data_IF_518992053439
#
_entry.id   IF_518992053439
#
_cell.length_a   1.000
_cell.length_b   1.000
_cell.length_c   1.000
_cell.angle_alpha   90.00
_cell.angle_beta   90.00
_cell.angle_gamma   90.00
#
_symmetry.space_group_name_H-M   'P 1'
#
loop_
_entity.id
_entity.type
_entity.pdbx_description
1 polymer ?
#
# COMPACT_ATOMS: atom_id res chain seq x y z
N UNK A 1 6.75 16.49 -13.71
CA UNK A 1 6.44 16.76 -12.24
C UNK A 1 8.03 16.55 -11.02
N UNK A 2 7.03 17.40 -10.20
CA UNK A 2 8.20 17.87 -9.16
C UNK A 2 8.10 16.39 -8.29
N UNK A 3 8.90 16.65 -6.82
CA UNK A 3 8.90 15.78 -6.12
C UNK A 3 8.02 16.04 -5.16
N UNK A 4 7.49 17.43 -5.20
CA UNK A 4 6.57 18.23 -4.00
C UNK A 4 4.78 17.42 -4.23
N UNK A 5 4.93 17.21 -5.78
CA UNK A 5 3.33 17.11 -6.47
C UNK A 5 3.60 15.56 -5.87
N UNK A 6 4.67 14.66 -6.42
CA UNK A 6 4.56 13.38 -5.22
C UNK A 6 3.97 13.27 -3.85
N UNK A 7 4.93 14.22 -2.73
CA UNK A 7 4.26 14.23 -1.82
C UNK A 7 2.90 14.24 -1.40
N UNK A 8 2.30 15.09 -2.47
CA UNK A 8 1.43 15.69 -2.01
C UNK A 8 -0.19 14.73 -1.71
N UNK A 9 0.53 13.99 -3.03
CA UNK A 9 -0.34 12.31 -3.46
C UNK A 9 0.14 11.06 -1.69
N UNK A 10 1.28 11.37 -1.31
CA UNK A 10 1.46 10.66 -0.26
C UNK A 10 0.57 10.56 1.46
N UNK A 11 0.01 9.43 1.79
CA UNK A 11 -0.83 9.60 2.79
C UNK A 11 -0.45 8.70 3.57
N UNK A 12 -0.83 8.71 5.08
CA UNK A 12 0.28 7.42 6.10
C UNK A 12 -0.85 6.86 6.91
N UNK A 13 -0.92 5.53 6.87
CA UNK A 13 -2.32 4.77 7.49
C UNK A 13 -1.19 4.70 8.46
N UNK A 14 -0.04 4.15 8.48
CA UNK A 14 0.93 4.52 10.14
C UNK A 14 1.85 5.41 9.77
N UNK A 15 1.94 6.62 10.70
CA UNK A 15 2.11 7.86 10.48
C UNK A 15 4.20 7.66 10.25
N UNK A 16 4.28 7.84 8.91
CA UNK A 16 5.79 7.44 8.58
C UNK A 16 6.30 5.75 9.09
N UNK A 17 5.56 5.73 8.93
CA UNK A 17 5.83 3.80 8.75
C UNK A 17 5.17 3.10 7.32
N UNK A 18 3.92 3.36 7.72
CA UNK A 18 3.03 2.58 6.35
C UNK A 18 2.44 3.39 5.84
N UNK A 19 2.81 4.04 4.33
CA UNK A 19 1.35 4.66 3.46
C UNK A 19 1.34 4.41 2.32
N UNK A 20 0.50 5.48 1.71
CA UNK A 20 0.16 4.72 0.05
C UNK A 20 0.51 6.26 -0.52
N UNK A 21 0.60 6.14 -2.19
CA UNK A 21 0.66 6.96 -2.86
C UNK A 21 0.53 6.74 -4.22
N UNK A 22 0.18 8.12 -5.14
CA UNK A 22 0.40 7.51 -6.85
C UNK A 22 1.43 6.84 -7.41
N UNK A 23 1.44 6.29 -8.35
CA UNK A 23 2.72 6.30 -9.15
C UNK A 23 3.87 7.14 -9.09
N UNK A 24 5.13 7.08 -8.66
CA UNK A 24 6.23 8.08 -8.93
C UNK A 24 6.90 8.15 -10.14
N UNK A 25 7.16 9.00 -10.96
CA UNK A 25 7.86 9.19 -12.14
C UNK A 25 8.90 8.75 -12.12
N UNK A 26 9.77 8.33 -13.15
CA UNK A 26 11.37 8.31 -13.21
C UNK A 26 12.18 8.63 -12.48
N UNK A 27 11.80 10.34 -12.96
CA UNK A 27 12.58 11.27 -12.18
C UNK A 27 12.36 11.85 -10.78
N UNK A 28 11.25 11.04 -10.36
CA UNK A 28 11.15 11.17 -8.59
C UNK A 28 11.71 9.88 -7.99
N UNK A 29 11.40 9.07 -8.52
CA UNK A 29 12.34 7.82 -7.75
C UNK A 29 13.82 7.55 -7.25
N UNK A 30 14.66 8.74 -7.42
CA UNK A 30 15.96 8.05 -7.04
C UNK A 30 15.92 9.16 -5.90
N UNK A 31 15.25 9.95 -5.26
CA UNK A 31 14.76 11.14 -4.27
C UNK A 31 13.30 10.39 -3.61
N UNK A 32 13.05 9.50 -3.57
CA UNK A 32 11.85 9.07 -2.16
C UNK A 32 12.14 9.38 -0.96
N UNK A 33 13.74 8.88 -0.78
CA UNK A 33 14.15 9.14 0.42
C UNK A 33 14.08 10.56 1.25
N UNK A 34 14.09 11.34 0.51
CA UNK A 34 13.60 12.78 0.73
C UNK A 34 12.62 13.56 1.08
N UNK A 35 11.24 12.50 1.04
CA UNK A 35 10.19 12.60 1.60
C UNK A 35 9.74 11.06 2.31
N UNK A 36 10.75 10.34 2.67
CA UNK A 36 10.30 9.67 3.70
C UNK A 36 10.30 8.38 3.18
N UNK A 37 10.50 8.21 2.27
CA UNK A 37 10.01 6.66 1.94
C UNK A 37 11.36 5.55 2.07
N UNK A 38 11.47 4.75 2.44
CA UNK A 38 12.72 3.65 2.19
C UNK A 38 12.51 2.40 1.58
N UNK A 39 11.31 1.79 1.22
CA UNK A 39 10.59 0.82 0.73
C UNK A 39 9.66 1.16 -0.23
N UNK A 40 9.41 0.20 -1.33
CA UNK A 40 8.29 0.23 -1.93
C UNK A 40 7.39 -0.56 -2.03
N UNK A 41 6.03 -0.66 -2.28
CA UNK A 41 4.89 -2.17 -2.86
C UNK A 41 4.22 -1.15 -4.05
N UNK A 42 4.70 -2.24 -5.55
CA UNK A 42 4.00 -1.78 -6.47
C UNK A 42 2.69 -2.89 -6.62
N UNK A 43 1.53 -2.10 -6.79
CA UNK A 43 0.43 -3.06 -6.78
C UNK A 43 -0.33 -3.27 -8.36
N UNK A 44 0.57 -2.08 -9.18
CA UNK A 44 0.26 -2.09 -10.34
C UNK A 44 -0.34 -3.70 -11.29
N UNK A 45 -0.76 -3.59 -12.34
CA UNK A 45 -0.89 -5.01 -12.69
C UNK A 45 0.02 -4.95 -14.04
N UNK A 46 0.51 -4.50 -13.98
CA UNK A 46 2.13 -4.08 -15.71
C UNK A 46 3.09 -3.97 -14.54
N UNK A 47 4.43 -4.15 -15.39
CA UNK A 47 5.74 -4.10 -14.28
C UNK A 47 6.07 -2.69 -14.55
N UNK A 48 5.17 -1.46 -14.92
CA UNK A 48 6.08 -0.42 -15.01
C UNK A 48 6.88 0.14 -13.87
N UNK A 49 7.94 0.98 -13.93
CA UNK A 49 8.47 0.93 -13.06
C UNK A 49 10.05 0.08 -12.43
N UNK A 50 9.65 -1.19 -12.40
CA UNK A 50 10.24 -2.46 -11.65
C UNK A 50 11.76 -2.36 -11.93
N UNK A 51 11.73 -2.05 -13.19
CA UNK A 51 13.47 -1.80 -13.44
C UNK A 51 14.15 -0.89 -13.56
N UNK A 52 13.76 0.13 -12.88
CA UNK A 52 13.99 1.54 -12.05
C UNK A 52 14.27 1.36 -10.61
N UNK A 53 13.27 0.63 -9.75
CA UNK A 53 13.41 0.38 -8.63
C UNK A 53 15.12 -0.60 -8.53
N UNK A 54 15.16 -1.62 -9.33
CA UNK A 54 15.97 -2.43 -9.45
C UNK A 54 17.19 -1.21 -9.36
N UNK A 55 17.62 -0.67 -10.33
CA UNK A 55 18.55 0.28 -11.04
C UNK A 55 18.74 0.79 -9.45
N UNK A 56 17.91 1.88 -8.78
CA UNK A 56 18.19 2.47 -7.52
C UNK A 56 18.49 1.63 -6.61
N UNK A 57 18.26 0.33 -6.53
CA UNK A 57 18.50 -0.20 -5.52
C UNK A 57 17.66 -0.32 -4.37
N UNK A 58 16.16 0.28 -3.81
CA UNK A 58 15.17 0.69 -3.49
C UNK A 58 14.62 -0.87 -3.02
N UNK A 59 14.68 -1.18 -1.82
CA UNK A 59 13.92 -2.18 -1.73
C UNK A 59 12.51 -2.24 -2.12
N UNK A 60 11.66 -3.23 -3.29
CA UNK A 60 10.37 -3.53 -3.40
C UNK A 60 9.91 -4.65 -3.94
N UNK A 61 8.73 -4.80 -3.70
CA UNK A 61 7.91 -6.04 -3.52
C UNK A 61 6.63 -5.31 -4.79
N UNK A 62 6.49 -6.65 -5.95
CA UNK A 62 4.99 -6.70 -6.72
C UNK A 62 4.70 -7.35 -6.40
N UNK A 63 3.30 -6.78 -6.27
CA UNK A 63 1.68 -7.40 -6.16
C UNK A 63 1.02 -7.20 -6.94
N UNK A 64 0.64 -7.91 -8.54
CA UNK A 64 0.29 -7.46 -9.02
C UNK A 64 -1.57 -7.57 -8.73
N UNK A 65 -2.02 -6.40 -9.22
CA UNK A 65 -3.62 -6.44 -8.91
C UNK A 65 -4.39 -5.96 -9.94
N UNK A 66 -5.46 -6.12 -10.62
CA UNK A 66 -6.26 -5.44 -11.65
C UNK A 66 -6.72 -4.27 -10.60
N UNK A 67 -6.84 -3.34 -11.78
CA UNK A 67 -7.95 -1.81 -10.91
C UNK A 67 -9.57 -2.45 -10.62
N UNK A 68 -10.09 -2.55 -9.52
CA UNK A 68 -11.02 -2.85 -9.45
C UNK A 68 -11.22 -3.98 -8.45
N UNK A 69 -10.11 -4.31 -8.96
CA UNK A 69 -10.32 -5.53 -8.44
C UNK A 69 -9.52 -6.04 -6.49
N UNK A 70 -9.79 -6.79 -6.02
CA UNK A 70 -9.20 -7.36 -4.74
C UNK A 70 -7.69 -8.75 -4.76
N UNK A 71 -7.16 -8.17 -3.81
CA UNK A 71 -6.00 -8.99 -3.89
C UNK A 71 -6.41 -10.53 -3.68
N UNK A 72 -5.23 -11.39 -3.44
CA UNK A 72 -5.44 -12.92 -2.89
C UNK A 72 -4.90 -12.58 -1.79
N UNK A 73 -5.72 -13.65 -0.85
CA UNK A 73 -5.00 -13.78 0.48
C UNK A 73 -3.27 -14.08 0.71
N UNK A 74 -2.65 -14.80 -0.72
CA UNK A 74 -0.93 -15.03 -1.13
C UNK A 74 -0.83 -14.14 -0.98
N UNK A 75 -1.34 -12.74 -1.82
CA UNK A 75 -1.05 -11.58 -1.53
C UNK A 75 -0.20 -10.98 -0.50
N UNK A 76 -1.63 -10.83 0.14
CA UNK A 76 -1.67 -9.80 1.79
C UNK A 76 -0.58 -10.85 2.43
N UNK A 77 -0.15 -12.01 2.76
CA UNK A 77 0.59 -12.58 3.40
C UNK A 77 1.84 -12.27 3.16
N UNK A 78 2.36 -11.92 1.37
CA UNK A 78 3.71 -11.76 1.35
C UNK A 78 4.48 -10.30 1.68
N UNK A 79 3.23 -9.37 1.50
CA UNK A 79 2.98 -7.42 1.88
C UNK A 79 3.04 -7.66 2.93
N UNK A 80 2.62 -8.39 3.99
CA UNK A 80 2.78 -8.46 5.48
C UNK A 80 4.24 -8.85 5.93
N UNK A 81 4.69 -9.87 5.18
CA UNK A 81 5.77 -10.01 5.52
C UNK A 81 6.75 -9.31 4.95
N UNK A 82 6.67 -8.51 3.95
CA UNK A 82 8.00 -7.57 3.35
C UNK A 82 7.58 -6.48 4.41
N UNK A 83 6.79 -5.93 4.30
CA UNK A 83 6.26 -3.95 5.30
C UNK A 83 6.96 -4.74 6.99
N UNK A 84 6.45 -6.06 7.33
CA UNK A 84 7.41 -6.70 8.86
C UNK A 84 8.67 -6.28 8.70
N UNK A 85 9.67 -7.18 7.54
CA UNK A 85 10.75 -7.21 7.72
C UNK A 85 11.28 -5.71 7.61
N UNK A 86 10.38 -4.71 6.83
CA UNK A 86 11.59 -3.76 6.40
C UNK A 86 11.06 -2.88 7.60
N UNK A 87 10.04 -2.46 8.51
CA UNK A 87 10.08 -2.44 9.79
C UNK A 87 10.68 -2.58 10.76
N UNK A 88 10.58 -3.63 10.82
CA UNK A 88 12.41 -4.32 11.69
C UNK A 88 13.57 -3.74 11.30
N UNK A 89 13.67 -3.08 10.55
CA UNK A 89 14.81 -2.50 9.80
C UNK A 89 14.63 -1.22 10.16
N UNK A 90 13.59 -0.45 10.86
CA UNK A 90 13.29 0.90 11.10
C UNK A 90 13.28 1.69 10.08
N UNK A 91 12.56 0.88 8.84
CA UNK A 91 12.04 1.67 7.53
C UNK A 91 10.51 1.61 6.91
N UNK A 92 10.23 2.72 6.49
CA UNK A 92 8.76 3.20 6.20
C UNK A 92 8.84 2.47 4.92
N UNK A 93 7.38 1.72 4.40
CA UNK A 93 6.85 1.15 3.58
C UNK A 93 5.92 1.92 2.55
N UNK A 94 5.51 1.99 1.34
CA UNK A 94 4.32 2.86 0.60
C UNK A 94 4.32 2.15 -0.51
N UNK A 95 2.99 2.55 -0.13
CA UNK A 95 2.26 1.28 -1.52
C UNK A 95 1.68 2.29 -2.70
N UNK A 96 1.49 1.48 -3.82
CA UNK A 96 1.34 2.46 -5.34
C UNK A 96 1.08 1.77 -5.64
N UNK A 97 -0.49 2.37 -6.71
CA UNK A 97 -1.04 1.90 -8.21
C UNK A 97 -0.95 3.18 -8.69
N UNK A 98 -1.84 3.39 -9.70
CA UNK A 98 -1.50 4.26 -10.40
C UNK A 98 -1.81 5.89 -9.80
N UNK A 99 -3.23 5.71 -8.60
CA UNK A 99 -3.58 6.96 -8.44
C UNK A 99 -3.53 6.91 -6.76
N UNK A 100 -3.18 5.96 -6.11
CA UNK A 100 -2.80 5.79 -4.68
C UNK A 100 -3.95 5.58 -4.03
N UNK A 101 -4.95 4.99 -4.45
CA UNK A 101 -6.07 4.99 -4.03
C UNK A 101 -7.35 4.13 -3.42
N UNK A 102 -7.88 3.40 -4.63
CA UNK A 102 -8.43 2.04 -4.11
C UNK A 102 -7.84 0.69 -3.85
N UNK A 103 -6.50 0.62 -4.99
CA UNK A 103 -5.82 -1.04 -4.83
C UNK A 103 -4.87 -0.62 -3.47
N UNK A 104 -4.25 0.29 -3.58
CA UNK A 104 -3.57 0.86 -2.44
C UNK A 104 -4.17 0.84 -0.83
N UNK A 105 -5.22 1.38 -1.02
CA UNK A 105 -6.23 1.60 0.43
C UNK A 105 -7.31 0.16 0.42
N UNK A 106 -6.87 -0.97 -0.25
CA UNK A 106 -7.20 -2.30 -0.19
C UNK A 106 -5.98 -2.86 0.55
N UNK A 107 -4.99 -2.50 0.08
CA UNK A 107 -3.57 -2.99 1.02
C UNK A 107 -3.36 -2.51 2.18
N UNK A 108 -3.53 -1.86 2.22
CA UNK A 108 -3.07 -0.54 3.58
C UNK A 108 -4.55 -1.38 4.39
N UNK A 109 -5.47 -1.38 4.44
CA UNK A 109 -6.35 -2.21 5.57
C UNK A 109 -6.49 -3.25 5.61
N UNK A 110 -5.73 -3.90 4.57
CA UNK A 110 -5.89 -5.11 5.03
C UNK A 110 -4.30 -5.43 5.83
N UNK A 111 -3.82 -4.51 5.67
CA UNK A 111 -2.40 -5.12 6.40
C UNK A 111 -2.82 -4.94 8.20
N UNK A 112 -3.52 -3.73 7.90
CA UNK A 112 -4.47 -3.70 9.58
C UNK A 112 -5.17 -4.53 10.49
N UNK A 113 -5.84 -5.33 9.13
CA UNK A 113 -6.67 -6.27 9.42
C UNK A 113 -5.80 -7.55 9.92
N UNK A 114 -4.79 -7.98 9.22
CA UNK A 114 -3.27 -8.82 9.78
C UNK A 114 -3.04 -8.71 10.90
N UNK A 115 -2.69 -7.47 11.50
CA UNK A 115 -2.63 -6.74 13.11
C UNK A 115 -3.43 -6.76 14.25
N UNK A 116 -4.95 -7.01 13.94
CA UNK A 116 -6.00 -7.32 14.57
C UNK A 116 -7.32 -6.35 14.46
N UNK A 117 -7.26 -5.79 13.36
CA UNK A 117 -8.47 -4.60 13.10
C UNK A 117 -9.42 -5.83 12.47
N UNK A 118 -10.63 -4.92 13.04
CA UNK A 118 -11.81 -5.60 12.15
C UNK A 118 -11.75 -4.92 10.97
N UNK A 119 -12.48 -5.36 9.45
CA UNK A 119 -12.76 -4.82 8.53
C UNK A 119 -13.42 -3.53 8.65
N UNK A 120 -14.07 -3.48 9.71
CA UNK A 120 -14.80 -1.99 9.46
C UNK A 120 -13.53 -1.15 10.46
N UNK A 121 -12.91 -1.03 11.62
CA UNK A 121 -12.34 -0.69 11.95
C UNK A 121 -11.08 -0.08 10.70
N UNK A 122 -10.57 -0.81 9.68
CA UNK A 122 -9.75 -0.75 8.88
C UNK A 122 -9.83 0.06 8.12
N UNK A 123 -10.58 -0.43 7.31
CA UNK A 123 -11.76 0.64 6.15
C UNK A 123 -11.88 2.18 6.84
N UNK A 124 -12.35 2.71 7.42
CA UNK A 124 -12.36 3.98 8.75
C UNK A 124 -11.35 4.28 8.75
N UNK A 125 -10.09 3.80 9.04
CA UNK A 125 -8.56 4.16 9.65
C UNK A 125 -8.24 4.57 7.95
N UNK A 126 -8.10 3.71 6.97
CA UNK A 126 -7.82 4.49 5.68
C UNK A 126 -8.82 5.90 5.48
N UNK A 127 -9.92 5.71 5.40
CA UNK A 127 -10.48 6.64 5.14
C UNK A 127 -10.37 7.85 6.11
N UNK A 128 -9.77 7.82 6.98
CA UNK A 128 -9.76 9.09 7.81
C UNK A 128 -8.31 9.77 7.47
N UNK A 129 -7.12 8.49 7.20
CA UNK A 129 -6.28 8.87 6.12
C UNK A 129 -6.45 9.85 5.61
N UNK A 130 -7.16 8.97 3.91
CA UNK A 130 -7.02 9.82 3.13
C UNK A 130 -8.78 9.93 2.50
N UNK A 131 -9.34 10.57 2.72
CA UNK A 131 -10.47 11.12 3.08
C UNK A 131 -11.67 10.78 1.32
N UNK A 132 -10.47 10.84 0.36
CA UNK A 132 -10.48 10.51 -1.07
C UNK A 132 -10.80 9.00 -1.10
N UNK A 133 -10.76 8.13 -0.30
CA UNK A 133 -10.75 6.45 -0.61
C UNK A 133 -12.32 5.97 -0.57
N UNK A 134 -12.31 5.46 -1.73
CA UNK A 134 -13.56 5.10 -1.86
C UNK A 134 -13.33 3.64 -2.74
N UNK A 135 -13.34 2.35 -1.83
CA UNK A 135 -13.02 1.10 -2.21
C UNK A 135 -14.47 0.61 -3.10
N UNK A 136 -14.22 -0.36 -4.03
CA UNK A 136 -15.01 -0.82 -4.79
C UNK A 136 -15.87 -1.98 -3.86
N UNK A 137 -17.12 -2.67 -4.14
CA UNK A 137 -18.03 -3.72 -3.34
C UNK A 137 -16.43 -5.08 -3.37
N UNK A 138 -16.07 -5.31 -4.25
CA UNK A 138 -14.97 -6.50 -4.39
C UNK A 138 -13.70 -6.32 -3.53
N UNK A 139 -13.57 -5.23 -3.30
CA UNK A 139 -12.47 -4.76 -2.34
C UNK A 139 -13.22 -5.02 -1.05
N UNK A 140 -14.00 -4.33 -0.60
CA UNK A 140 -15.12 -4.10 1.02
C UNK A 140 -15.23 -5.78 1.03
N UNK A 141 -15.52 -6.49 0.09
CA UNK A 141 -15.89 -8.19 0.16
C UNK A 141 -15.15 -8.97 0.65
N UNK A 142 -13.85 -8.35 -0.07
CA UNK A 142 -12.42 -9.10 0.21
C UNK A 142 -11.77 -8.59 1.78
N UNK A 143 -12.07 -7.88 2.02
CA UNK A 143 -11.72 -7.44 3.31
C UNK A 143 -12.53 -8.23 4.58
N UNK A 144 -13.72 -7.92 4.36
CA UNK A 144 -14.88 -8.48 5.36
C UNK A 144 -14.25 -10.42 5.66
N UNK A 145 -14.10 -11.24 4.33
CA UNK A 145 -13.71 -12.14 3.97
C UNK A 145 -12.26 -12.19 4.90
N UNK A 146 -11.29 -11.82 4.73
CA UNK A 146 -10.08 -11.40 5.03
C UNK A 146 -10.59 -11.75 6.74
N UNK A 147 -10.99 -10.37 7.07
CA UNK A 147 -11.19 -10.26 8.66
C UNK A 147 -11.89 -11.53 9.70
N UNK A 148 -12.69 -12.50 8.77
CA UNK A 148 -13.54 -13.68 9.09
C UNK A 148 -12.75 -14.62 9.28
N UNK A 149 -11.48 -14.58 7.77
CA UNK A 149 -10.54 -15.88 8.00
C UNK A 149 -9.76 -15.66 9.08
N UNK A 150 -9.49 -14.72 9.48
CA UNK A 150 -8.24 -14.63 10.81
C UNK A 150 -9.09 -14.39 11.66
N UNK A 151 -10.02 -15.15 11.66
CA UNK A 151 -11.46 -14.87 13.77
C UNK A 151 -11.18 -13.51 13.64
N UNK A 152 -11.05 -12.34 13.21
CA UNK A 152 -11.18 -10.58 13.55
C UNK A 152 -12.84 -10.56 13.11
N UNK A 153 -13.68 -10.33 14.46
CA UNK A 153 -15.10 -9.60 14.20
C UNK A 153 -14.82 -8.63 13.74
N UNK A 154 -16.18 -8.16 12.78
CA UNK A 154 -16.47 -6.76 12.27
C UNK A 154 -16.91 -5.55 13.74
#
# INVERSE_FOLDING_TARGET
>A
MTLSSLAESLWWIIPGKLGGMRKPTADQIPTLSQIGIDALVSVMDDPSNLDLYEQTQIPYLWLPTTGGQSPTVEQIEQFQQFVDAQHALAKSVVVHCSSGRRRTGTFLAAYLITKGSSAREAIQAAQRANPQIELRDAQISFLQELSSHLGVSF
#
